data_IF_060341253786
#
_entry.id   IF_060341253786
#
_cell.length_a   1.000
_cell.length_b   1.000
_cell.length_c   1.000
_cell.angle_alpha   90.00
_cell.angle_beta   90.00
_cell.angle_gamma   90.00
#
_symmetry.space_group_name_H-M   'P 1'
#
loop_
_entity.id
_entity.type
_entity.pdbx_description
1 polymer ?
#
# COMPACT_ATOMS: atom_id res chain seq x y z
N UNK A 1 -11.16 7.53 -0.52
CA UNK A 1 -9.87 7.91 0.44
C UNK A 1 -10.16 6.33 1.30
N UNK A 2 -9.25 5.67 1.49
CA UNK A 2 -9.38 3.94 1.60
C UNK A 2 -8.16 4.02 2.51
N UNK A 3 -8.13 3.25 4.21
CA UNK A 3 -7.00 3.06 4.61
C UNK A 3 -6.92 1.49 4.55
N UNK A 4 -5.40 1.08 4.37
CA UNK A 4 -5.05 -0.42 3.82
C UNK A 4 -3.72 -1.12 4.75
N UNK A 5 -3.58 -2.14 5.77
CA UNK A 5 -2.88 -2.91 6.45
C UNK A 5 -2.03 -3.03 5.48
N UNK A 6 -0.54 -2.94 5.38
CA UNK A 6 0.65 -3.52 5.11
C UNK A 6 1.00 -4.83 5.58
N UNK A 7 0.64 -5.72 4.59
CA UNK A 7 0.66 -7.37 4.48
C UNK A 7 2.34 -8.05 4.64
N UNK A 8 3.10 -7.27 3.42
CA UNK A 8 4.82 -7.48 3.05
C UNK A 8 4.76 -6.52 2.33
N UNK A 9 6.52 -6.26 2.65
CA UNK A 9 7.18 -5.28 2.00
C UNK A 9 7.72 -6.51 1.14
N UNK A 10 7.57 -5.87 -0.17
CA UNK A 10 7.81 -6.46 -1.73
C UNK A 10 9.36 -6.64 -1.45
N UNK A 11 9.63 -4.97 -1.76
CA UNK A 11 10.74 -4.09 -1.75
C UNK A 11 11.26 -3.03 -2.26
N UNK A 12 12.40 -2.35 -2.39
CA UNK A 12 12.61 -1.18 -2.86
C UNK A 12 12.67 -1.41 -4.35
N UNK A 13 11.85 -0.17 -5.06
CA UNK A 13 11.60 -0.12 -6.61
C UNK A 13 12.32 1.29 -7.21
N UNK A 14 13.27 1.23 -7.34
CA UNK A 14 14.44 1.98 -7.81
C UNK A 14 15.08 2.88 -6.90
N UNK A 15 13.91 4.24 -6.84
CA UNK A 15 15.17 5.73 -5.84
C UNK A 15 15.08 4.78 -4.29
N UNK A 16 15.58 4.80 -3.37
CA UNK A 16 15.86 4.35 -2.20
C UNK A 16 14.26 4.55 -1.05
N UNK A 17 13.99 5.54 -1.70
CA UNK A 17 12.47 6.25 -0.99
C UNK A 17 11.56 5.29 -1.13
N UNK A 18 11.38 4.69 -2.03
CA UNK A 18 10.30 4.14 -2.79
C UNK A 18 10.31 2.70 -2.55
N UNK A 19 9.17 1.87 -1.64
CA UNK A 19 8.67 0.65 -1.38
C UNK A 19 7.77 0.28 -2.35
N UNK A 20 7.90 -1.07 -2.68
CA UNK A 20 6.76 -1.54 -2.91
C UNK A 20 6.10 -2.48 -1.79
N UNK A 21 4.78 -2.10 -1.71
CA UNK A 21 3.63 -2.99 -0.50
C UNK A 21 2.61 -3.64 -1.02
N UNK A 22 2.78 -4.70 -1.06
CA UNK A 22 1.27 -5.94 -0.54
C UNK A 22 0.46 -4.98 0.58
N UNK A 23 -0.67 -4.56 0.35
CA UNK A 23 -1.50 -4.19 1.74
C UNK A 23 -2.82 -4.76 1.12
N UNK A 24 -3.96 -4.87 2.13
CA UNK A 24 -5.16 -5.11 2.51
C UNK A 24 -5.96 -3.94 2.73
N UNK A 25 -7.28 -3.63 2.08
CA UNK A 25 -7.80 -2.51 2.43
C UNK A 25 -8.89 -2.93 3.91
N UNK A 26 -8.55 -2.23 5.04
CA UNK A 26 -9.31 -2.37 6.26
C UNK A 26 -10.33 -1.17 6.61
N UNK A 27 -10.76 -0.13 5.86
CA UNK A 27 -11.74 0.31 5.57
C UNK A 27 -11.93 1.14 4.48
N UNK A 28 -13.19 1.41 4.16
CA UNK A 28 -13.59 1.32 2.83
C UNK A 28 -14.59 0.42 1.86
N UNK A 29 -14.58 1.73 0.51
CA UNK A 29 -15.88 0.50 -0.30
C UNK A 29 -15.58 -0.65 -0.64
N UNK A 30 -14.04 -1.10 -0.80
CA UNK A 30 -13.19 -2.02 -1.05
C UNK A 30 -12.60 -3.08 0.23
N UNK A 31 -13.20 -2.57 1.20
CA UNK A 31 -12.81 -3.99 2.21
C UNK A 31 -12.40 -5.13 2.14
N UNK A 32 -11.39 -5.69 2.34
CA UNK A 32 -10.53 -6.52 2.16
C UNK A 32 -10.07 -6.97 1.01
N UNK A 33 -10.12 -6.28 0.05
CA UNK A 33 -9.06 -5.88 -0.95
C UNK A 33 -7.55 -6.09 -0.91
N UNK A 34 -7.05 -6.84 -1.70
CA UNK A 34 -5.47 -6.78 -1.54
C UNK A 34 -5.10 -6.87 -2.82
N UNK A 35 -4.17 -5.35 -2.23
CA UNK A 35 -3.50 -4.77 -3.59
C UNK A 35 -1.91 -4.29 -3.61
N UNK A 36 -1.11 -4.14 -4.29
CA UNK A 36 0.33 -3.86 -4.71
C UNK A 36 -0.16 -2.22 -5.04
N UNK A 37 0.96 -1.26 -3.82
CA UNK A 37 1.14 -0.23 -4.47
C UNK A 37 2.72 0.26 -4.05
N UNK A 38 3.31 1.46 -4.36
CA UNK A 38 4.04 1.89 -4.14
C UNK A 38 3.79 3.07 -2.73
N UNK A 39 5.09 2.89 -1.81
CA UNK A 39 4.76 4.08 -0.54
C UNK A 39 6.04 4.27 -0.54
N UNK A 40 6.00 5.71 -0.05
CA UNK A 40 7.37 6.43 0.05
C UNK A 40 7.84 6.73 1.47
N UNK A 41 9.01 6.88 1.41
CA UNK A 41 9.62 6.08 2.67
C UNK A 41 10.02 4.74 3.47
N UNK A 42 10.24 4.82 4.62
CA UNK A 42 9.95 3.99 5.52
C UNK A 42 8.77 3.24 5.80
N UNK A 43 8.27 1.88 5.16
CA UNK A 43 7.44 1.00 5.79
C UNK A 43 7.74 -0.23 5.99
N UNK A 44 6.94 -0.67 7.13
CA UNK A 44 6.87 -1.89 7.97
C UNK A 44 5.35 -3.03 7.65
N UNK A 45 5.91 -4.46 7.78
CA UNK A 45 4.23 -4.94 8.04
C UNK A 45 3.95 -4.41 8.97
N UNK A 46 2.13 -4.76 9.02
CA UNK A 46 1.48 -4.12 9.99
C UNK A 46 1.30 -3.02 9.88
N UNK A 47 1.94 -1.84 9.31
CA UNK A 47 2.09 -0.41 8.82
C UNK A 47 0.14 -0.04 8.26
N UNK A 48 -0.27 0.90 8.79
CA UNK A 48 -1.36 1.67 7.90
C UNK A 48 -1.22 2.39 6.86
N UNK A 49 -1.63 2.07 5.95
CA UNK A 49 -1.54 3.80 4.46
C UNK A 49 -2.71 3.90 3.98
N UNK A 50 -2.74 5.22 3.68
CA UNK A 50 -4.05 5.74 3.25
C UNK A 50 -3.57 5.87 1.92
N UNK A 51 -4.58 5.17 1.30
CA UNK A 51 -5.11 5.11 -0.56
C UNK A 51 -5.52 6.78 -0.76
N UNK A 52 -5.52 7.23 -1.82
CA UNK A 52 -5.61 8.40 -2.16
C UNK A 52 -7.09 7.87 -3.21
N UNK A 53 -6.32 6.98 -4.23
CA UNK A 53 -7.07 6.42 -5.30
C UNK A 53 -6.80 4.57 -5.31
N UNK A 54 -7.66 4.41 -5.59
CA UNK A 54 -7.99 3.30 -5.54
C UNK A 54 -7.95 2.29 -6.99
N UNK A 55 -8.00 3.39 -7.68
CA UNK A 55 -7.84 2.96 -9.47
C UNK A 55 -6.46 2.97 -9.49
N UNK A 56 -6.05 2.01 -10.87
CA UNK A 56 -4.54 1.91 -10.96
C UNK A 56 -4.26 2.64 -12.30
N UNK A 57 -3.44 4.13 -12.12
CA UNK A 57 -3.21 4.73 -13.57
C UNK A 57 -2.82 3.26 -14.49
N UNK A 58 -3.48 3.37 -15.60
CA UNK A 58 -3.00 2.76 -16.81
C UNK A 58 -1.99 2.79 -17.43
#
# INVERSE_FOLDING_TARGET
MASAKVIEVIGDQGHRTIRKIRCRIIEGSEEGKILVRNARGPVREDDVVHIKETEMER
#
